data_IF_866628931473
#
_entry.id   IF_866628931473
#
_cell.length_a   1.000
_cell.length_b   1.000
_cell.length_c   1.000
_cell.angle_alpha   90.00
_cell.angle_beta   90.00
_cell.angle_gamma   90.00
#
_symmetry.space_group_name_H-M   'P 1'
#
loop_
_entity.id
_entity.type
_entity.pdbx_description
1 polymer ?
#
# COMPACT_ATOMS: atom_id res chain seq x y z
N UNK A 1 -4.62 20.43 -7.75
CA UNK A 1 -4.11 21.99 -8.13
C UNK A 1 -3.48 22.16 -6.38
N UNK A 2 -2.07 22.34 -6.70
CA UNK A 2 -1.28 22.27 -5.02
C UNK A 2 -0.97 23.81 -5.47
N UNK A 3 -1.91 24.63 -4.19
CA UNK A 3 -1.04 25.84 -3.78
C UNK A 3 -0.23 25.38 -2.48
N UNK A 4 0.67 26.82 -2.42
CA UNK A 4 2.31 26.62 -1.96
C UNK A 4 1.80 25.83 -0.01
N UNK A 5 0.58 26.03 0.10
CA UNK A 5 0.10 25.59 1.60
C UNK A 5 -1.30 25.09 1.90
N UNK A 6 -1.86 24.16 0.60
CA UNK A 6 -2.73 23.76 0.75
C UNK A 6 -3.37 22.59 -0.22
N UNK A 7 -3.56 21.49 0.24
CA UNK A 7 -3.98 20.80 -0.50
C UNK A 7 -5.85 20.30 -0.72
N UNK A 8 -5.87 19.93 -1.76
CA UNK A 8 -7.38 19.46 -1.96
C UNK A 8 -7.46 17.93 -1.85
N UNK A 9 -9.07 17.19 -1.34
CA UNK A 9 -9.04 16.11 -1.56
C UNK A 9 -9.95 16.13 -2.51
N UNK A 10 -9.82 15.33 -3.77
CA UNK A 10 -11.32 15.23 -4.75
C UNK A 10 -11.67 13.92 -4.89
N UNK A 11 -12.44 13.81 -5.79
CA UNK A 11 -12.98 12.65 -6.33
C UNK A 11 -13.71 11.86 -4.97
N UNK A 12 -14.41 12.60 -4.25
CA UNK A 12 -15.67 11.54 -3.57
C UNK A 12 -16.53 10.84 -3.88
N UNK A 13 -16.60 10.28 -5.36
CA UNK A 13 -17.79 9.82 -6.17
C UNK A 13 -17.76 8.96 -5.20
N UNK A 14 -17.21 7.97 -4.52
CA UNK A 14 -16.82 6.23 -3.94
C UNK A 14 -16.57 6.52 -2.75
N UNK A 15 -16.95 6.90 -1.90
CA UNK A 15 -16.17 6.97 -0.42
C UNK A 15 -16.55 5.35 0.30
N UNK A 16 -16.10 5.05 1.43
CA UNK A 16 -16.13 3.93 2.05
C UNK A 16 -15.99 3.81 3.29
N UNK A 17 -16.81 2.78 4.45
CA UNK A 17 -16.25 3.19 5.74
C UNK A 17 -14.79 2.02 6.04
N UNK A 18 -13.61 2.06 6.46
CA UNK A 18 -12.68 1.25 7.16
C UNK A 18 -12.27 1.74 8.18
N UNK A 19 -10.86 0.81 8.79
CA UNK A 19 -9.80 1.74 10.01
C UNK A 19 -9.76 2.62 8.90
N UNK A 20 -9.01 3.77 9.98
CA UNK A 20 -8.39 4.87 10.11
C UNK A 20 -6.68 4.93 9.24
N UNK A 21 -6.18 3.94 9.23
CA UNK A 21 -5.35 3.90 8.57
C UNK A 21 -5.17 3.32 7.13
N UNK A 22 -6.42 2.96 6.53
CA UNK A 22 -6.49 2.20 5.24
C UNK A 22 -5.78 3.57 3.90
N UNK A 23 -5.99 4.49 4.75
CA UNK A 23 -6.11 5.66 3.39
C UNK A 23 -4.87 6.00 3.20
N UNK A 24 -3.99 6.25 4.53
CA UNK A 24 -2.20 5.88 4.59
C UNK A 24 -1.60 4.93 4.38
N UNK A 25 -2.33 3.98 4.32
CA UNK A 25 -1.83 2.31 3.46
C UNK A 25 -1.60 2.19 1.74
N UNK A 26 -3.05 3.05 1.03
CA UNK A 26 -3.05 3.63 0.37
C UNK A 26 -1.95 4.48 -0.55
N UNK A 27 -1.55 5.33 0.59
CA UNK A 27 -0.15 6.38 0.36
C UNK A 27 0.62 5.40 0.49
N UNK A 28 1.04 4.35 1.26
CA UNK A 28 2.60 3.86 1.54
C UNK A 28 2.48 3.11 0.05
N UNK A 29 1.60 2.25 -0.93
CA UNK A 29 1.55 2.09 -2.02
C UNK A 29 2.15 2.75 -3.25
N UNK A 30 1.32 4.22 -3.02
CA UNK A 30 1.79 5.47 -3.85
C UNK A 30 3.23 5.52 -3.74
N UNK A 31 3.65 5.62 -2.78
CA UNK A 31 5.02 6.19 -2.45
C UNK A 31 6.07 5.29 -2.64
N UNK A 32 6.01 4.10 -3.05
CA UNK A 32 6.10 2.88 -3.34
C UNK A 32 6.20 3.06 -4.84
N UNK A 33 5.36 3.18 -5.45
CA UNK A 33 5.12 3.25 -6.80
C UNK A 33 5.63 4.31 -7.58
N UNK A 34 6.18 5.39 -6.51
CA UNK A 34 6.64 6.39 -6.79
C UNK A 34 8.42 6.18 -6.84
N UNK A 35 8.75 5.50 -6.11
CA UNK A 35 10.28 4.92 -5.53
C UNK A 35 10.81 5.08 -4.28
N UNK A 36 9.62 5.67 -3.97
CA UNK A 36 10.78 5.02 -2.32
C UNK A 36 10.70 3.92 -1.90
N UNK A 37 11.65 3.60 -1.10
CA UNK A 37 11.60 2.05 -0.06
C UNK A 37 10.43 1.75 0.68
N UNK A 38 9.85 1.07 0.20
CA UNK A 38 8.79 0.37 1.49
C UNK A 38 9.03 0.73 3.00
N UNK A 39 9.86 0.58 3.57
CA UNK A 39 10.25 1.17 4.88
C UNK A 39 10.48 2.13 5.29
N UNK A 40 10.39 2.93 4.07
CA UNK A 40 10.44 4.53 4.63
C UNK A 40 9.33 5.31 3.86
N UNK A 41 8.07 4.66 3.37
CA UNK A 41 6.89 4.91 2.93
C UNK A 41 5.81 4.58 4.49
N UNK A 42 6.54 3.07 5.28
CA UNK A 42 5.65 2.67 6.01
C UNK A 42 6.10 3.94 7.47
N UNK A 43 7.74 4.27 7.60
CA UNK A 43 7.83 5.03 8.71
C UNK A 43 7.10 6.69 8.46
N UNK A 44 7.43 6.86 7.36
CA UNK A 44 6.15 8.28 7.00
C UNK A 44 4.87 7.85 7.61
N UNK A 45 4.16 6.91 6.95
CA UNK A 45 2.57 6.51 7.83
C UNK A 45 2.50 6.77 9.08
N UNK A 46 3.77 6.04 10.19
CA UNK A 46 4.01 5.89 11.36
C UNK A 46 4.09 7.10 11.67
N UNK A 47 4.45 8.04 11.22
CA UNK A 47 4.06 9.36 11.86
C UNK A 47 2.90 9.97 11.79
N UNK A 48 1.46 9.58 10.99
CA UNK A 48 0.33 10.46 11.35
C UNK A 48 -0.77 9.34 11.97
N UNK A 49 -1.67 10.31 13.27
CA UNK A 49 -2.42 9.57 14.29
C UNK A 49 -3.20 8.53 13.97
N UNK A 50 -3.52 8.54 12.36
CA UNK A 50 -4.82 8.04 11.76
C UNK A 50 -3.59 6.23 12.01
N UNK A 51 -2.28 6.11 11.93
CA UNK A 51 -1.92 4.78 11.59
C UNK A 51 -2.38 3.94 12.81
N UNK A 52 -2.72 4.60 13.62
CA UNK A 52 -3.06 3.70 15.21
C UNK A 52 -3.39 2.20 15.04
N UNK A 53 -3.06 1.61 15.75
CA UNK A 53 -3.68 0.08 15.90
C UNK A 53 -3.74 -0.59 14.10
N UNK A 54 -3.16 -0.20 13.45
CA UNK A 54 -2.68 -1.02 12.53
C UNK A 54 -1.64 -2.47 12.95
N UNK A 55 -1.80 -3.62 12.60
CA UNK A 55 -1.15 -4.93 12.55
C UNK A 55 -0.06 -5.04 11.67
N UNK A 56 0.82 -5.59 11.48
CA UNK A 56 1.67 -6.26 10.90
C UNK A 56 0.42 -7.23 9.84
N UNK A 57 0.26 -8.38 10.49
CA UNK A 57 -0.34 -8.99 9.83
C UNK A 57 -1.62 -8.49 8.67
N UNK A 58 -2.48 -7.81 9.91
CA UNK A 58 -3.72 -6.75 8.88
C UNK A 58 -2.64 -5.79 8.01
N UNK A 59 -1.89 -5.30 7.52
CA UNK A 59 -1.18 -4.40 6.67
C UNK A 59 -0.59 -5.64 5.27
N UNK A 60 -0.45 -6.74 5.97
CA UNK A 60 0.27 -8.18 5.17
C UNK A 60 -1.02 -8.14 4.06
N UNK A 61 -2.06 -8.16 4.78
CA UNK A 61 -3.12 -8.99 4.15
C UNK A 61 -3.81 -7.66 3.48
N UNK A 62 -4.13 -6.64 3.75
CA UNK A 62 -4.42 -5.72 2.97
C UNK A 62 -3.48 -5.24 1.55
N UNK A 63 -2.09 -5.15 1.91
CA UNK A 63 -1.37 -5.25 0.44
C UNK A 63 -1.53 -6.04 -0.04
N UNK A 64 -1.88 -7.84 -0.17
CA UNK A 64 -1.69 -8.22 -0.99
C UNK A 64 -3.28 -8.70 -1.47
N UNK A 65 -4.66 -8.00 -0.74
CA UNK A 65 -5.79 -7.73 -1.66
C UNK A 65 -5.96 -7.04 -1.86
N UNK A 66 -5.53 -5.91 -2.09
CA UNK A 66 -4.93 -4.58 -3.48
C UNK A 66 -4.18 -5.11 -4.62
N UNK A 67 -3.06 -5.79 -3.92
CA UNK A 67 -2.28 -6.37 -5.27
C UNK A 67 -3.18 -7.25 -6.10
N UNK A 68 -4.12 -8.39 -5.45
CA UNK A 68 -4.71 -9.22 -6.37
C UNK A 68 -6.13 -8.24 -7.11
N UNK A 69 -6.45 -7.51 -6.19
CA UNK A 69 -7.51 -6.19 -6.73
C UNK A 69 -7.45 -5.75 -8.25
N UNK A 70 -5.91 -5.12 -7.88
CA UNK A 70 -5.53 -4.08 -9.36
C UNK A 70 -4.96 -4.85 -10.06
N UNK A 71 -4.73 -6.36 -10.06
CA UNK A 71 -4.13 -7.43 -11.32
C UNK A 71 -5.29 -7.91 -11.78
N UNK A 72 -6.25 -8.46 -10.95
CA UNK A 72 -7.68 -8.28 -11.66
C UNK A 72 -8.22 -7.31 -12.71
N UNK A 73 -8.33 -6.37 -12.21
CA UNK A 73 -8.82 -4.68 -12.67
C UNK A 73 -7.77 -4.64 -14.03
N UNK A 74 -6.30 -4.81 -14.43
CA UNK A 74 -5.35 -4.37 -15.04
C UNK A 74 -6.04 -5.60 -16.52
N UNK A 75 -5.92 -7.03 -15.79
CA UNK A 75 -6.42 -8.06 -17.23
C UNK A 75 -7.77 -7.59 -17.98
N UNK A 76 -9.19 -6.85 -16.68
CA UNK A 76 -10.06 -6.42 -17.49
C UNK A 76 -9.84 -5.15 -18.09
N UNK A 77 -9.89 -4.21 -18.05
CA UNK A 77 -9.26 -3.12 -18.35
C UNK A 77 -8.34 -3.17 -19.59
N UNK A 78 -7.42 -3.77 -19.74
CA UNK A 78 -6.50 -3.62 -20.43
C UNK A 78 -5.76 -2.39 -20.13
N UNK A 79 -6.11 -1.32 -19.49
CA UNK A 79 -5.21 0.20 -19.78
C UNK A 79 -3.98 0.09 -18.84
N UNK A 80 -2.81 1.22 -19.39
CA UNK A 80 -1.95 1.29 -18.57
C UNK A 80 -1.73 1.65 -17.37
N UNK A 81 -2.95 2.61 -17.07
CA UNK A 81 -2.91 3.25 -15.36
C UNK A 81 -3.37 2.12 -14.44
N UNK A 82 -4.40 1.24 -15.34
CA UNK A 82 -4.35 -0.35 -14.47
C UNK A 82 -3.08 -1.07 -14.23
N UNK A 83 -2.53 -1.06 -15.26
CA UNK A 83 -1.51 -1.96 -15.26
C UNK A 83 -0.56 -1.39 -14.00
N UNK A 84 -0.19 -0.56 -14.10
CA UNK A 84 0.80 0.67 -13.56
C UNK A 84 0.36 0.54 -11.55
N UNK A 85 -0.98 0.42 -11.66
CA UNK A 85 -1.72 0.36 -10.28
C UNK A 85 -1.30 -0.96 -9.57
N UNK A 86 -1.63 -2.30 -10.52
CA UNK A 86 -1.00 -3.33 -10.04
C UNK A 86 0.49 -3.47 -9.74
N UNK A 87 1.15 -2.90 -11.01
CA UNK A 87 2.42 -3.04 -10.17
C UNK A 87 2.67 -2.39 -9.29
N UNK A 88 2.46 -1.72 -8.90
CA UNK A 88 3.13 -0.98 -7.46
C UNK A 88 2.36 -1.69 -6.21
N UNK A 89 1.05 -1.94 -6.09
CA UNK A 89 0.58 -2.29 -5.43
C UNK A 89 1.40 -3.93 -5.03
N UNK A 90 1.69 -5.08 -5.80
CA UNK A 90 2.06 -6.10 -6.40
C UNK A 90 3.88 -5.57 -5.41
N UNK A 91 4.47 -4.83 -6.42
CA UNK A 91 5.90 -4.63 -5.47
C UNK A 91 5.85 -4.58 -4.01
N UNK A 92 5.40 -3.60 -3.44
CA UNK A 92 5.16 -3.65 -1.40
C UNK A 92 4.17 -4.53 -1.16
N UNK A 93 2.88 -5.40 -2.00
CA UNK A 93 2.92 -6.91 -1.02
C UNK A 93 4.03 -7.81 -1.67
N UNK A 94 4.51 -8.04 -2.60
CA UNK A 94 6.29 -8.86 -2.49
C UNK A 94 7.12 -8.37 -1.79
N UNK A 95 7.39 -7.18 -1.42
CA UNK A 95 8.23 -6.32 0.05
C UNK A 95 7.55 -6.71 1.90
N UNK A 96 6.51 -6.78 1.95
CA UNK A 96 5.48 -7.40 2.79
C UNK A 96 6.04 -8.39 3.21
N UNK A 97 5.95 -9.56 2.19
CA UNK A 97 5.64 -11.25 2.04
C UNK A 97 6.84 -11.62 2.42
N UNK A 98 7.83 -11.00 1.93
CA UNK A 98 9.45 -11.52 1.76
C UNK A 98 9.94 -11.35 3.44
N UNK A 99 9.18 -10.95 4.35
CA UNK A 99 9.10 -10.27 5.97
C UNK A 99 10.73 -9.70 5.68
N UNK A 100 11.25 -9.49 6.88
CA UNK A 100 12.56 -8.68 7.06
C UNK A 100 13.11 -9.89 6.55
N UNK A 101 14.55 -9.86 6.60
CA UNK A 101 15.76 -10.94 6.53
C UNK A 101 15.77 -11.78 7.80
N UNK A 102 15.58 -11.01 9.05
CA UNK A 102 15.60 -11.84 10.08
C UNK A 102 14.55 -13.32 10.25
N UNK A 103 13.85 -12.94 9.47
CA UNK A 103 12.83 -14.27 9.71
C UNK A 103 13.61 -15.88 8.16
N UNK A 104 13.65 -15.64 7.65
CA UNK A 104 14.10 -16.11 6.58
C UNK A 104 15.12 -17.40 6.97
N UNK A 105 15.94 -17.02 8.11
CA UNK A 105 17.06 -17.85 8.97
C UNK A 105 15.83 -18.48 10.08
N UNK A 106 15.11 -18.29 10.81
CA UNK A 106 14.24 -19.03 11.72
C UNK A 106 13.45 -20.25 10.76
N UNK A 107 12.79 -20.45 9.76
CA UNK A 107 12.67 -21.56 8.94
C UNK A 107 13.35 -22.42 8.03
N UNK A 108 14.51 -22.69 8.65
CA UNK A 108 15.21 -24.69 8.00
C UNK A 108 15.73 -25.21 9.59
N UNK A 109 14.29 -25.38 9.71
CA UNK A 109 14.59 -26.63 10.96
C UNK A 109 13.13 -26.96 11.50
N UNK A 110 12.61 -27.97 11.07
CA UNK A 110 11.14 -29.00 11.65
C UNK A 110 10.65 -29.87 10.25
#
# INVERSE_FOLDING_TARGET
MIEESRVWVVDWGWPAQGAGWVDAAFMVIRLVGAGHPPQLAEQWAAGLACWAGVTDDGLSAFASHVAGLWSVRAMQAGTRAAQNRAAMARRYAIWRLSGPAADRTAWSGR
#
